data_IF_764067972536
#
_entry.id   IF_764067972536
#
_cell.length_a   1.000
_cell.length_b   1.000
_cell.length_c   1.000
_cell.angle_alpha   90.00
_cell.angle_beta   90.00
_cell.angle_gamma   90.00
#
_symmetry.space_group_name_H-M   'P 1'
#
loop_
_entity.id
_entity.type
_entity.pdbx_description
1 polymer ?
#
# COMPACT_ATOMS: atom_id res chain seq x y z
N UNK A 1 -12.10 -10.62 -8.24
CA UNK A 1 -10.58 -11.02 -8.49
C UNK A 1 -10.95 -12.85 -8.63
N UNK A 2 -9.32 -13.32 -8.60
CA UNK A 2 -9.20 -14.53 -9.12
C UNK A 2 -8.05 -15.11 -7.97
N UNK A 3 -8.23 -16.63 -7.43
CA UNK A 3 -7.67 -17.04 -6.54
C UNK A 3 -7.14 -18.37 -7.66
N UNK A 4 -6.07 -18.79 -7.96
CA UNK A 4 -5.28 -19.52 -8.36
C UNK A 4 -4.53 -20.12 -7.24
N UNK A 5 -4.79 -21.74 -7.71
CA UNK A 5 -4.03 -22.80 -6.67
C UNK A 5 -3.87 -23.88 -7.73
N UNK A 6 -2.48 -23.96 -7.85
CA UNK A 6 -1.42 -24.84 -9.17
C UNK A 6 -0.65 -26.00 -7.91
N UNK A 7 -0.96 -27.13 -8.58
CA UNK A 7 0.18 -28.41 -8.22
C UNK A 7 0.44 -29.49 -9.19
N UNK A 8 1.92 -29.38 -9.36
CA UNK A 8 2.42 -30.00 -10.39
C UNK A 8 3.97 -31.28 -10.21
N UNK A 9 3.59 -32.25 -9.79
CA UNK A 9 4.81 -33.39 -9.43
C UNK A 9 6.07 -32.97 -9.97
N UNK A 10 7.16 -33.28 -9.08
CA UNK A 10 8.56 -32.83 -8.80
C UNK A 10 8.87 -33.61 -10.12
N UNK A 11 8.99 -34.84 -10.28
CA UNK A 11 9.44 -35.54 -11.57
C UNK A 11 8.90 -34.89 -12.96
N UNK A 12 7.39 -34.12 -12.87
CA UNK A 12 7.00 -33.74 -14.32
C UNK A 12 6.87 -32.70 -14.47
N UNK A 13 7.85 -31.61 -13.93
CA UNK A 13 8.02 -30.11 -14.36
C UNK A 13 8.71 -29.98 -15.96
N UNK A 14 8.44 -30.67 -17.01
CA UNK A 14 8.94 -30.25 -18.30
C UNK A 14 9.27 -28.95 -19.19
N UNK A 15 10.47 -28.78 -18.78
CA UNK A 15 11.24 -27.08 -19.38
C UNK A 15 10.69 -26.30 -18.30
N UNK A 16 10.62 -26.29 -17.64
CA UNK A 16 10.33 -25.30 -15.98
C UNK A 16 9.23 -25.03 -16.32
N UNK A 17 8.08 -25.58 -16.91
CA UNK A 17 6.59 -25.02 -16.62
C UNK A 17 6.35 -24.54 -15.76
N UNK A 18 6.30 -24.75 -14.47
CA UNK A 18 6.32 -24.23 -12.71
C UNK A 18 7.17 -22.45 -13.02
N UNK A 19 7.72 -22.65 -13.51
CA UNK A 19 8.83 -21.16 -13.29
C UNK A 19 8.16 -20.50 -14.00
N UNK A 20 7.93 -21.18 -15.42
CA UNK A 20 7.16 -19.92 -16.17
C UNK A 20 5.90 -19.43 -15.92
N UNK A 21 5.24 -20.56 -15.28
CA UNK A 21 3.89 -19.60 -14.66
C UNK A 21 3.80 -18.78 -13.24
N UNK A 22 4.76 -19.23 -12.45
CA UNK A 22 5.19 -18.30 -11.23
C UNK A 22 5.42 -16.82 -12.38
N UNK A 23 6.92 -16.90 -13.31
CA UNK A 23 6.96 -15.76 -13.72
C UNK A 23 5.64 -15.21 -14.02
N UNK A 24 4.95 -15.54 -15.15
CA UNK A 24 3.98 -15.03 -15.73
C UNK A 24 2.82 -14.17 -14.70
N UNK A 25 2.95 -15.24 -13.45
CA UNK A 25 2.04 -14.40 -12.42
C UNK A 25 2.39 -13.29 -11.61
N UNK A 26 3.73 -13.64 -11.77
CA UNK A 26 4.50 -11.85 -11.04
C UNK A 26 4.99 -10.90 -12.07
N UNK A 27 4.61 -11.28 -13.38
CA UNK A 27 4.21 -10.45 -14.44
C UNK A 27 3.00 -9.67 -14.50
N UNK A 28 2.40 -10.26 -14.03
CA UNK A 28 0.70 -9.79 -14.22
C UNK A 28 0.47 -9.27 -12.67
N UNK A 29 1.11 -8.77 -11.62
CA UNK A 29 1.02 -7.99 -10.66
C UNK A 29 0.07 -9.07 -9.64
N UNK A 30 0.03 -10.08 -9.55
CA UNK A 30 -0.35 -11.79 -8.94
C UNK A 30 0.33 -11.45 -7.27
N UNK A 31 -0.82 -11.82 -6.30
CA UNK A 31 -0.32 -11.35 -4.63
C UNK A 31 -0.11 -13.06 -4.71
N UNK A 32 1.39 -13.40 -3.88
CA UNK A 32 1.45 -15.04 -3.46
C UNK A 32 0.95 -14.85 -1.92
N UNK A 33 0.32 -15.77 -2.11
CA UNK A 33 -0.42 -16.25 -0.57
C UNK A 33 0.41 -17.16 -0.07
N UNK A 34 0.71 -18.83 -0.43
CA UNK A 34 1.78 -19.41 -0.81
C UNK A 34 2.27 -19.99 -1.89
N UNK A 35 3.21 -20.87 -1.53
CA UNK A 35 4.16 -21.65 -2.53
C UNK A 35 3.22 -21.92 -4.15
N UNK A 36 2.36 -22.57 -3.79
CA UNK A 36 1.16 -22.88 -5.16
C UNK A 36 -0.47 -21.99 -5.12
N UNK A 37 -0.09 -21.02 -4.12
CA UNK A 37 -1.80 -20.47 -3.78
C UNK A 37 -1.18 -18.85 -4.61
N UNK A 38 -2.12 -18.17 -5.36
CA UNK A 38 -2.04 -16.63 -5.82
C UNK A 38 -3.19 -16.02 -6.12
N UNK A 39 -3.45 -14.66 -5.65
CA UNK A 39 -4.53 -14.34 -6.18
C UNK A 39 -3.88 -12.93 -7.06
N UNK A 40 -4.98 -12.74 -8.09
CA UNK A 40 -4.87 -11.77 -9.03
C UNK A 40 -5.89 -10.85 -9.68
N UNK A 41 -6.39 -10.13 -9.78
CA UNK A 41 -7.42 -9.09 -10.19
C UNK A 41 -7.72 -8.94 -11.69
N UNK A 42 -7.16 -10.00 -12.84
CA UNK A 42 -7.71 -10.53 -14.13
C UNK A 42 -6.63 -11.50 -14.52
N UNK A 43 -7.35 -12.16 -15.46
CA UNK A 43 -6.59 -13.14 -16.08
C UNK A 43 -5.90 -12.39 -17.63
N UNK A 44 -4.32 -12.36 -17.71
CA UNK A 44 -4.17 -11.90 -18.95
C UNK A 44 -4.11 -12.91 -20.15
N UNK A 45 -4.28 -13.08 -21.30
CA UNK A 45 -4.42 -13.84 -22.73
C UNK A 45 -2.50 -15.21 -22.60
N UNK A 46 -1.87 -14.30 -22.48
CA UNK A 46 -0.68 -14.59 -22.20
C UNK A 46 -0.81 -15.85 -20.58
N UNK A 47 -1.45 -15.39 -19.74
CA UNK A 47 -1.39 -16.13 -18.55
C UNK A 47 -2.20 -17.23 -18.60
N UNK A 48 -3.63 -17.15 -19.22
CA UNK A 48 -4.32 -18.10 -20.16
C UNK A 48 -3.80 -19.28 -20.83
N UNK A 49 -2.68 -18.49 -21.80
CA UNK A 49 -2.27 -19.99 -22.75
C UNK A 49 -0.77 -20.38 -21.66
N UNK A 50 -0.63 -20.10 -21.09
CA UNK A 50 0.63 -20.78 -19.75
C UNK A 50 -0.38 -21.36 -18.91
N UNK A 51 -1.21 -21.73 -18.67
CA UNK A 51 -2.40 -21.95 -17.54
C UNK A 51 -2.52 -23.48 -18.65
N UNK A 52 -3.15 -23.06 -19.71
CA UNK A 52 -3.15 -23.91 -20.74
C UNK A 52 -2.15 -25.11 -21.18
N UNK A 53 -0.86 -24.83 -21.27
CA UNK A 53 0.31 -25.55 -21.29
C UNK A 53 0.73 -26.08 -20.05
N UNK A 54 0.53 -25.67 -18.84
CA UNK A 54 0.62 -25.98 -17.54
C UNK A 54 -0.49 -27.38 -17.23
N UNK A 55 -1.60 -27.02 -17.87
CA UNK A 55 -2.62 -28.55 -17.84
C UNK A 55 -1.64 -29.89 -18.87
N UNK A 56 -1.47 -29.44 -19.78
CA UNK A 56 -1.47 -30.25 -21.08
C UNK A 56 0.27 -31.08 -20.56
N UNK A 57 0.81 -30.16 -19.60
CA UNK A 57 2.43 -30.95 -18.96
C UNK A 57 1.78 -31.73 -17.58
N UNK A 58 0.49 -32.30 -17.52
CA UNK A 58 0.13 -33.21 -16.52
C UNK A 58 -0.34 -32.16 -15.22
N UNK A 59 0.05 -31.18 -14.94
CA UNK A 59 -0.42 -29.94 -13.78
C UNK A 59 -1.48 -29.71 -13.65
N UNK A 60 -1.97 -30.23 -12.49
CA UNK A 60 -3.50 -29.88 -11.81
C UNK A 60 -3.51 -28.07 -11.36
N UNK A 61 -4.16 -27.09 -12.04
CA UNK A 61 -4.93 -25.86 -11.61
C UNK A 61 -5.71 -25.47 -11.74
N UNK A 62 -6.27 -25.03 -10.47
CA UNK A 62 -8.00 -24.35 -10.12
C UNK A 62 -7.60 -23.11 -10.55
N UNK A 63 -8.56 -22.26 -11.11
CA UNK A 63 -9.02 -21.18 -10.69
C UNK A 63 -10.34 -20.63 -10.59
N UNK A 64 -10.54 -19.82 -9.32
CA UNK A 64 -11.57 -19.14 -8.89
C UNK A 64 -12.09 -18.08 -8.56
N UNK A 65 -13.25 -17.64 -8.83
CA UNK A 65 -13.48 -16.40 -7.96
C UNK A 65 -12.85 -16.45 -6.64
N UNK A 66 -12.52 -15.04 -6.41
CA UNK A 66 -12.34 -14.75 -4.89
C UNK A 66 -12.94 -14.03 -4.28
N UNK A 67 -13.51 -13.63 -3.38
CA UNK A 67 -14.14 -12.84 -2.32
C UNK A 67 -13.45 -12.64 -1.16
N UNK A 68 -12.67 -11.52 -1.06
CA UNK A 68 -12.26 -11.08 0.53
C UNK A 68 -12.84 -11.56 1.51
N UNK A 69 -12.59 -12.14 2.78
CA UNK A 69 -13.60 -12.48 3.77
C UNK A 69 -12.37 -12.22 4.92
N UNK A 70 -12.64 -10.91 6.14
CA UNK A 70 -12.04 -11.57 7.33
C UNK A 70 -12.73 -12.50 8.06
N UNK A 71 -11.79 -13.50 8.99
CA UNK A 71 -12.57 -14.40 9.41
C UNK A 71 -13.69 -14.25 10.91
N UNK A 72 -13.62 -12.65 10.98
CA UNK A 72 -14.87 -12.57 11.79
C UNK A 72 -16.28 -12.09 10.99
N UNK A 73 -15.83 -11.90 9.60
CA UNK A 73 -17.35 -12.45 9.26
C UNK A 73 -17.50 -13.50 8.84
N UNK A 74 -16.89 -14.84 9.12
CA UNK A 74 -17.25 -16.08 8.98
C UNK A 74 -17.67 -16.58 10.15
N UNK A 75 -17.06 -16.36 11.55
CA UNK A 75 -16.99 -17.03 12.77
C UNK A 75 -17.51 -15.74 13.84
N UNK A 76 -18.24 -15.33 13.53
CA UNK A 76 -18.98 -13.60 14.44
C UNK A 76 -19.12 -13.89 15.77
N UNK A 77 -19.24 -15.17 16.46
CA UNK A 77 -19.84 -16.04 17.46
C UNK A 77 -18.23 -17.25 18.11
N UNK A 78 -17.36 -16.74 17.66
CA UNK A 78 -16.12 -17.47 18.02
C UNK A 78 -15.56 -16.43 19.08
N UNK A 79 -15.43 -17.15 20.24
CA UNK A 79 -14.10 -17.28 21.22
C UNK A 79 -12.79 -17.25 20.77
N UNK A 80 -12.19 -15.97 19.55
CA UNK A 80 -10.95 -16.04 19.61
C UNK A 80 -10.25 -14.63 19.65
N UNK A 81 -9.09 -14.35 19.92
CA UNK A 81 -8.48 -13.36 19.89
C UNK A 81 -8.25 -12.43 18.20
N UNK A 82 -8.58 -11.51 18.79
CA UNK A 82 -8.80 -10.08 17.46
C UNK A 82 -7.40 -10.04 17.26
N UNK A 83 -6.64 -9.85 16.22
CA UNK A 83 -5.71 -9.47 15.47
C UNK A 83 -6.08 -8.11 14.45
N UNK A 84 -4.83 -7.25 15.45
CA UNK A 84 -4.72 -6.06 15.04
C UNK A 84 -3.68 -5.57 14.06
N UNK A 85 -3.19 -5.28 12.92
CA UNK A 85 -2.04 -4.43 12.30
C UNK A 85 -1.94 -3.22 12.09
N UNK A 86 -0.89 -3.01 12.86
CA UNK A 86 -0.13 -1.51 13.49
C UNK A 86 1.14 -1.48 11.71
N UNK A 87 0.35 -0.97 10.30
CA UNK A 87 1.06 -0.85 9.47
C UNK A 87 1.51 1.05 9.39
N UNK A 88 3.10 0.46 9.48
CA UNK A 88 3.44 1.53 10.12
C UNK A 88 4.42 2.45 8.51
N UNK A 89 4.07 3.73 8.32
CA UNK A 89 4.36 4.62 7.21
C UNK A 89 5.02 5.51 7.79
N UNK A 90 6.77 5.62 7.18
CA UNK A 90 6.90 6.53 7.89
C UNK A 90 8.51 5.57 8.88
N UNK A 91 9.66 6.17 9.21
CA UNK A 91 10.16 6.24 10.26
C UNK A 91 9.69 6.55 11.48
N UNK A 92 9.14 7.98 11.56
CA UNK A 92 8.89 8.60 12.68
C UNK A 92 7.90 7.99 13.80
N UNK A 93 6.85 7.49 13.01
CA UNK A 93 6.06 6.72 14.64
C UNK A 93 6.60 5.45 15.18
N UNK A 94 7.90 4.94 14.49
CA UNK A 94 8.66 4.34 14.84
C UNK A 94 9.81 4.39 15.95
N UNK A 95 10.53 6.06 15.39
CA UNK A 95 11.46 7.07 16.62
C UNK A 95 10.80 6.91 17.76
N UNK A 96 9.31 7.32 17.53
CA UNK A 96 8.57 8.28 18.38
C UNK A 96 7.58 6.89 19.61
N UNK A 97 7.83 5.71 19.23
CA UNK A 97 7.03 4.51 19.75
C UNK A 97 5.53 5.00 19.80
N UNK A 98 5.13 5.56 19.27
CA UNK A 98 3.83 5.64 19.19
C UNK A 98 3.14 4.42 18.59
N UNK A 99 3.97 3.24 17.96
CA UNK A 99 3.66 2.21 17.79
C UNK A 99 3.24 0.94 19.16
N UNK A 100 4.06 1.25 19.84
CA UNK A 100 4.14 0.86 21.37
C UNK A 100 2.85 1.13 22.37
N UNK A 101 2.39 2.88 21.90
CA UNK A 101 1.65 3.23 22.79
C UNK A 101 -0.17 3.06 22.24
N UNK A 102 -0.08 2.99 20.94
CA UNK A 102 -1.23 2.46 20.27
C UNK A 102 -1.59 0.59 20.39
N UNK A 103 -0.39 0.18 20.21
CA UNK A 103 -0.40 -1.23 20.62
C UNK A 103 -0.69 -1.42 21.99
N UNK A 104 -0.48 -0.85 22.84
CA UNK A 104 -0.60 -1.35 24.17
C UNK A 104 -2.24 -0.75 24.51
N UNK A 105 -2.34 0.32 24.01
CA UNK A 105 -4.12 0.30 23.96
C UNK A 105 -4.77 -0.82 23.37
N UNK A 106 -4.86 -1.13 22.05
CA UNK A 106 -5.57 -1.96 21.53
C UNK A 106 -5.30 -2.76 22.09
N UNK A 107 -4.04 -3.92 23.20
CA UNK A 107 -4.37 -4.78 23.73
C UNK A 107 -5.23 -5.37 24.56
N UNK A 108 -5.09 -3.42 25.41
CA UNK A 108 -5.88 -3.36 26.43
C UNK A 108 -7.55 -3.66 26.01
N UNK A 109 -8.35 -3.91 24.63
CA UNK A 109 -9.14 -3.52 24.31
C UNK A 109 -9.71 -5.51 23.32
N UNK A 110 -8.43 -6.15 23.93
CA UNK A 110 -8.57 -7.03 23.84
C UNK A 110 -8.26 -7.57 22.11
N UNK A 111 -7.24 -6.87 21.43
CA UNK A 111 -6.10 -7.44 20.39
C UNK A 111 -5.40 -7.80 20.59
N UNK A 112 -4.42 -8.86 19.79
CA UNK A 112 -3.07 -9.41 19.67
C UNK A 112 -2.68 -8.31 18.61
N UNK A 113 -1.56 -7.58 18.13
CA UNK A 113 -0.57 -6.90 17.35
C UNK A 113 0.02 -7.32 17.03
N UNK A 114 0.72 -7.05 15.78
CA UNK A 114 1.81 -7.31 14.54
C UNK A 114 2.01 -5.99 14.44
N UNK A 115 3.18 -5.51 14.44
CA UNK A 115 3.79 -4.22 13.57
C UNK A 115 4.29 -4.79 12.38
N UNK A 116 3.85 -3.63 11.54
CA UNK A 116 3.77 -4.22 9.73
C UNK A 116 4.81 -2.41 9.54
N UNK A 117 6.14 -2.62 9.06
CA UNK A 117 6.69 -1.56 8.54
C UNK A 117 5.82 -1.70 6.90
N UNK A 118 5.79 -0.43 6.28
CA UNK A 118 5.05 -0.57 4.92
C UNK A 118 5.55 0.30 4.10
N UNK A 119 6.45 1.12 4.74
CA UNK A 119 7.33 2.01 3.86
C UNK A 119 9.43 1.74 3.70
N UNK A 120 10.27 2.15 3.08
CA UNK A 120 11.27 2.09 3.47
C UNK A 120 12.42 2.73 4.54
N UNK A 121 11.42 3.46 4.85
CA UNK A 121 12.25 4.73 6.08
C UNK A 121 11.58 3.55 7.36
N UNK A 122 10.60 3.06 7.21
CA UNK A 122 9.85 2.57 8.42
C UNK A 122 10.57 0.76 8.63
N UNK A 123 10.77 0.59 7.65
CA UNK A 123 11.90 -0.81 7.42
C UNK A 123 13.09 -0.69 7.90
N UNK A 124 13.57 0.58 7.47
CA UNK A 124 15.05 0.68 8.24
C UNK A 124 14.97 0.99 9.66
N UNK A 125 13.95 2.09 10.29
CA UNK A 125 13.98 2.34 11.65
C UNK A 125 13.15 0.90 12.32
N UNK A 126 12.75 0.21 11.74
CA UNK A 126 11.94 -1.26 12.49
C UNK A 126 13.30 -2.10 12.82
N UNK A 127 14.11 -2.32 11.64
CA UNK A 127 15.42 -2.86 11.67
C UNK A 127 16.19 -2.65 12.65
N UNK A 128 16.72 -1.71 12.96
CA UNK A 128 17.37 -0.80 13.43
C UNK A 128 17.22 -1.10 14.92
N UNK A 129 15.97 -1.07 15.01
CA UNK A 129 15.52 -1.37 16.48
C UNK A 129 15.14 -2.66 17.00
N UNK A 130 14.88 -3.39 16.34
CA UNK A 130 14.81 -4.72 16.00
C UNK A 130 15.59 -6.16 15.97
N UNK A 131 16.97 -5.82 15.83
CA UNK A 131 18.10 -6.17 14.92
C UNK A 131 17.54 -7.11 14.03
N UNK A 132 15.86 -7.18 13.90
CA UNK A 132 15.98 -7.88 12.38
C UNK A 132 15.85 -7.67 11.12
N UNK A 133 17.12 -8.72 10.33
CA UNK A 133 17.20 -8.38 8.84
C UNK A 133 15.93 -8.17 8.19
N UNK A 134 15.43 -6.71 7.41
CA UNK A 134 14.21 -6.83 6.35
C UNK A 134 15.23 -7.36 5.40
N UNK A 135 13.87 -8.13 4.69
CA UNK A 135 14.18 -8.75 3.34
C UNK A 135 14.34 -7.59 2.43
N UNK A 136 15.12 -6.95 1.39
CA UNK A 136 14.97 -5.99 0.65
C UNK A 136 14.21 -6.02 -0.28
N UNK A 137 13.92 -7.09 -1.06
CA UNK A 137 12.72 -7.18 -1.91
C UNK A 137 11.42 -6.63 -1.14
N UNK A 138 10.92 -6.76 -0.46
CA UNK A 138 10.24 -5.42 0.25
C UNK A 138 10.01 -4.06 0.42
N UNK A 139 11.67 -3.76 0.55
CA UNK A 139 11.60 -1.81 0.24
C UNK A 139 11.62 -1.77 -1.19
N UNK A 140 11.80 -2.37 -1.62
CA UNK A 140 11.26 -2.03 -3.57
C UNK A 140 9.55 -1.93 -4.50
N UNK A 141 9.22 -2.38 -3.29
CA UNK A 141 7.53 -2.69 -3.08
C UNK A 141 6.88 -0.97 -2.79
N UNK A 142 5.92 -0.68 -3.56
CA UNK A 142 5.40 0.77 -3.31
C UNK A 142 4.49 0.19 -2.35
N UNK A 143 3.69 1.16 -1.28
CA UNK A 143 3.29 1.01 0.32
C UNK A 143 2.19 -0.04 -0.07
N UNK A 144 1.04 0.55 -1.22
CA UNK A 144 -0.34 0.01 -1.76
C UNK A 144 0.12 -1.34 -2.30
N UNK A 145 1.01 -2.34 -2.46
CA UNK A 145 1.54 -3.42 -2.60
C UNK A 145 1.89 -4.18 -1.45
N UNK A 146 2.52 -3.27 -0.40
CA UNK A 146 2.87 -4.06 0.89
C UNK A 146 1.31 -4.29 1.81
N UNK A 147 0.81 -2.82 1.71
CA UNK A 147 -0.47 -3.24 2.11
C UNK A 147 -1.57 -4.00 1.89
N UNK A 148 -1.37 -4.50 0.57
CA UNK A 148 -2.30 -5.87 -0.38
C UNK A 148 -1.91 -6.92 0.40
N UNK A 149 -0.45 -7.19 0.56
CA UNK A 149 0.19 -8.18 0.79
C UNK A 149 -0.12 -8.45 2.64
N UNK A 150 0.05 -7.46 3.39
CA UNK A 150 -0.42 -7.66 4.48
C UNK A 150 -1.64 -8.54 5.00
N UNK A 151 -2.75 -7.64 4.03
CA UNK A 151 -4.15 -8.23 4.43
C UNK A 151 -4.34 -9.54 4.12
N UNK A 152 -3.56 -10.01 3.12
CA UNK A 152 -3.65 -11.49 2.66
C UNK A 152 -3.49 -12.48 4.09
N UNK A 153 -3.01 -12.07 4.67
CA UNK A 153 -3.08 -12.58 6.80
C UNK A 153 -4.17 -12.37 7.35
N UNK A 154 -4.55 -13.45 7.69
CA UNK A 154 -5.87 -13.18 8.83
C UNK A 154 -6.08 -11.83 9.81
N UNK A 155 -6.93 -10.75 9.40
CA UNK A 155 -6.60 -10.12 10.30
C UNK A 155 -8.32 -9.18 10.48
N UNK A 156 -8.27 -9.07 11.73
CA UNK A 156 -9.86 -8.43 12.48
C UNK A 156 -9.77 -6.63 12.08
N UNK A 157 -8.78 -6.27 12.14
CA UNK A 157 -8.56 -4.56 11.49
C UNK A 157 -7.06 -4.20 11.21
N UNK A 158 -6.80 -3.43 10.52
CA UNK A 158 -5.87 -2.64 9.92
C UNK A 158 -5.52 -0.91 11.01
N UNK A 159 -5.12 -0.75 11.43
CA UNK A 159 -4.33 0.59 11.74
C UNK A 159 -2.86 1.18 10.83
N UNK A 160 -3.34 2.05 10.49
CA UNK A 160 -2.04 2.77 9.35
C UNK A 160 -1.39 4.19 10.58
N UNK A 161 -0.17 3.72 10.57
CA UNK A 161 0.25 4.84 11.58
C UNK A 161 1.70 5.63 10.40
N UNK A 162 0.80 7.15 10.67
CA UNK A 162 1.63 7.91 9.31
C UNK A 162 1.68 9.55 10.04
N UNK A 163 3.18 9.89 9.54
CA UNK A 163 3.24 11.24 10.53
C UNK A 163 3.61 11.91 8.88
N UNK A 164 2.39 12.65 8.36
CA UNK A 164 2.99 13.75 6.93
C UNK A 164 3.88 14.78 7.85
N UNK A 165 4.05 15.44 6.80
CA UNK A 165 4.22 16.72 6.69
C UNK A 165 3.30 18.08 7.54
N UNK A 166 1.93 17.80 6.97
CA UNK A 166 0.60 18.32 7.65
C UNK A 166 0.38 17.29 7.84
N UNK A 167 -1.10 16.95 8.54
CA UNK A 167 -2.16 16.02 8.51
C UNK A 167 -2.77 15.91 7.42
N UNK A 168 -2.73 17.07 6.74
CA UNK A 168 -3.93 17.04 5.53
C UNK A 168 -3.13 16.26 4.16
N UNK A 169 -1.30 16.15 4.04
CA UNK A 169 -0.70 16.09 3.29
C UNK A 169 -0.45 14.21 3.43
N UNK A 170 -0.46 14.00 4.80
CA UNK A 170 -0.23 12.43 5.32
C UNK A 170 -1.48 11.81 5.11
N UNK A 171 -2.86 12.50 5.01
CA UNK A 171 -4.12 12.05 4.51
C UNK A 171 -4.34 11.68 3.22
N UNK A 172 -3.81 12.54 2.49
CA UNK A 172 -3.35 12.65 0.68
C UNK A 172 -2.78 11.60 0.76
N UNK A 173 -1.66 11.30 1.51
CA UNK A 173 -0.88 10.11 0.93
C UNK A 173 -1.44 9.03 1.38
N UNK A 174 -2.06 8.30 2.22
CA UNK A 174 -2.76 7.41 2.77
C UNK A 174 -3.64 7.33 1.65
N UNK A 175 -4.79 7.99 1.61
CA UNK A 175 -5.85 8.14 0.58
C UNK A 175 -5.42 7.65 -1.09
N UNK A 176 -4.37 7.98 -1.52
CA UNK A 176 -3.84 7.58 -2.90
C UNK A 176 -3.32 6.16 -2.61
N UNK A 177 -2.43 6.09 -1.37
CA UNK A 177 -2.29 4.88 -1.33
C UNK A 177 -3.44 3.61 -1.35
N UNK A 178 -4.52 3.62 -0.62
CA UNK A 178 -5.33 3.03 -0.81
C UNK A 178 -6.48 2.62 -1.47
N UNK A 179 -6.60 3.73 -2.51
CA UNK A 179 -7.62 3.80 -3.97
C UNK A 179 -6.32 3.02 -4.63
N UNK A 180 -4.98 3.03 -4.10
CA UNK A 180 -4.22 1.92 -5.76
C UNK A 180 -3.87 0.41 -5.21
N UNK A 181 -4.61 0.11 -4.03
CA UNK A 181 -4.75 -0.98 -3.54
C UNK A 181 -5.50 -2.27 -4.30
N UNK A 182 -5.62 -3.57 -4.23
CA UNK A 182 -6.04 -4.24 -5.28
C UNK A 182 -7.14 -5.04 -4.60
N UNK A 183 -6.46 -5.37 -3.30
CA UNK A 183 -7.11 -6.47 -2.08
C UNK A 183 -7.80 -5.73 -1.11
N UNK A 184 -7.32 -4.48 -0.47
CA UNK A 184 -7.99 -4.07 0.51
C UNK A 184 -9.03 -3.08 0.23
N UNK A 185 -8.70 -2.13 -1.10
CA UNK A 185 -10.29 -1.69 -1.37
C UNK A 185 -11.22 -2.41 -1.25
N UNK A 186 -11.14 -4.03 -1.96
CA UNK A 186 -12.35 -5.07 -1.92
C UNK A 186 -12.91 -5.43 -0.29
N UNK A 187 -12.08 -5.12 0.44
CA UNK A 187 -12.34 -5.54 2.27
C UNK A 187 -13.24 -4.78 2.91
N UNK A 188 -14.56 -4.58 2.21
CA UNK A 188 -15.41 -3.68 2.93
C UNK A 188 -15.94 -3.67 4.91
N UNK A 189 -15.32 -5.01 5.06
CA UNK A 189 -15.81 -4.77 6.44
C UNK A 189 -14.23 -5.22 7.17
N UNK A 190 -13.15 -5.02 6.71
CA UNK A 190 -12.48 -4.73 7.67
C UNK A 190 -12.17 -3.09 7.98
N UNK A 191 -11.83 -3.00 9.21
CA UNK A 191 -11.99 -1.95 10.17
C UNK A 191 -10.36 -1.11 9.22
N UNK A 192 -10.81 -0.21 8.66
CA UNK A 192 -9.28 0.41 8.21
C UNK A 192 -9.30 2.02 8.72
N UNK A 193 -8.45 2.66 9.63
CA UNK A 193 -8.25 3.88 10.58
C UNK A 193 -6.55 4.11 9.93
N UNK A 194 -6.64 5.78 10.36
CA UNK A 194 -5.04 5.35 9.96
C UNK A 194 -4.91 6.58 11.19
N UNK A 195 -3.87 6.48 11.98
CA UNK A 195 -4.15 7.82 12.81
C UNK A 195 -2.58 8.59 12.43
N UNK A 196 -2.81 9.67 11.91
CA UNK A 196 -1.91 10.66 11.32
C UNK A 196 -1.39 11.85 12.09
N UNK A 197 -0.02 11.49 12.31
CA UNK A 197 0.42 12.61 12.74
C UNK A 197 0.60 12.87 14.54
N UNK A 198 0.94 11.35 15.03
CA UNK A 198 0.61 11.25 16.90
C UNK A 198 1.39 12.03 17.52
N UNK A 199 0.89 12.74 18.82
CA UNK A 199 1.52 13.87 19.24
C UNK A 199 1.78 14.93 18.66
N UNK A 200 1.56 15.16 17.31
CA UNK A 200 1.60 16.59 16.54
C UNK A 200 0.06 17.87 16.91
N UNK A 201 0.05 18.87 16.91
CA UNK A 201 -0.68 19.52 17.04
C UNK A 201 -1.88 19.51 16.23
N UNK A 202 -1.85 18.98 14.91
CA UNK A 202 -2.40 19.03 13.76
C UNK A 202 -2.94 17.38 13.54
N UNK A 203 -3.08 16.54 14.84
CA UNK A 203 -2.97 15.32 14.29
C UNK A 203 -4.20 14.66 14.61
N UNK A 204 -4.88 13.56 13.63
CA UNK A 204 -5.83 13.02 13.64
C UNK A 204 -5.87 11.60 13.66
N UNK A 205 -7.13 11.28 13.67
CA UNK A 205 -7.92 9.54 13.78
C UNK A 205 -8.53 9.68 12.88
N UNK A 206 -8.45 9.07 11.20
CA UNK A 206 -9.17 9.23 10.45
C UNK A 206 -9.91 7.89 9.80
N UNK A 207 -11.22 7.93 9.69
CA UNK A 207 -11.94 6.73 9.43
C UNK A 207 -12.12 6.51 7.75
N UNK A 208 -11.37 5.09 7.47
CA UNK A 208 -11.30 5.00 5.35
C UNK A 208 -12.73 4.25 5.52
N UNK A 209 -13.30 3.91 6.30
CA UNK A 209 -14.76 2.77 6.30
C UNK A 209 -15.59 3.33 7.18
N UNK A 210 -16.76 2.88 7.60
CA UNK A 210 -17.49 3.01 8.28
C UNK A 210 -17.34 1.63 9.01
N UNK A 211 -16.92 0.76 8.88
CA UNK A 211 -16.65 -0.41 10.05
C UNK A 211 -15.52 -0.12 10.83
N UNK A 212 -14.91 0.89 10.44
CA UNK A 212 -14.05 1.43 11.89
C UNK A 212 -14.14 2.24 12.10
N UNK A 213 -15.87 2.89 11.77
CA UNK A 213 -16.07 3.75 13.20
C UNK A 213 -15.55 3.88 14.80
N UNK A 214 -16.48 2.78 15.53
CA UNK A 214 -16.42 2.69 16.67
C UNK A 214 -14.79 2.29 17.42
N UNK A 215 -14.01 1.83 16.45
CA UNK A 215 -12.24 1.94 16.87
C UNK A 215 -11.69 3.26 16.89
N UNK A 216 -12.04 3.82 15.92
CA UNK A 216 -11.40 5.20 15.55
C UNK A 216 -12.02 6.05 16.43
N UNK A 217 -13.00 6.06 16.99
CA UNK A 217 -13.86 6.83 18.49
C UNK A 217 -12.97 6.53 19.59
N UNK A 218 -12.80 5.06 20.31
CA UNK A 218 -12.24 4.64 20.88
C UNK A 218 -10.60 4.96 20.87
N UNK A 219 -9.51 5.20 19.78
CA UNK A 219 -8.92 5.51 19.53
C UNK A 219 -8.71 7.55 19.82
N UNK A 220 -9.27 7.45 19.33
CA UNK A 220 -9.54 9.13 19.13
C UNK A 220 -9.41 9.68 20.88
N UNK A 221 -10.85 9.17 21.67
CA UNK A 221 -11.18 9.22 22.98
C UNK A 221 -9.41 8.98 23.97
N UNK A 222 -8.95 8.01 23.45
CA UNK A 222 -7.53 7.44 24.21
C UNK A 222 -6.72 8.36 24.09
N UNK A 223 -6.07 9.15 22.65
CA UNK A 223 -4.83 9.69 21.78
C UNK A 223 -5.54 10.91 22.18
N UNK A 224 -6.77 11.61 22.62
CA UNK A 224 -7.36 13.14 22.94
C UNK A 224 -7.29 13.71 21.02
N UNK A 225 -7.52 13.18 20.14
CA UNK A 225 -7.35 13.34 18.75
C UNK A 225 -8.37 13.71 18.04
N UNK A 226 -9.01 14.63 17.13
CA UNK A 226 -10.38 14.59 16.51
C UNK A 226 -10.67 13.82 15.51
N UNK A 227 -11.40 12.95 15.80
CA UNK A 227 -12.25 11.83 14.48
C UNK A 227 -12.25 12.86 13.18
N UNK A 228 -11.89 12.46 12.14
CA UNK A 228 -11.96 12.38 10.63
C UNK A 228 -12.32 11.62 9.46
N UNK A 229 -13.76 12.31 8.88
CA UNK A 229 -13.67 11.19 7.68
C UNK A 229 -13.43 11.87 6.51
N UNK A 230 -12.51 11.84 5.69
CA UNK A 230 -11.85 12.07 4.44
C UNK A 230 -12.84 12.53 3.39
N UNK A 231 -13.21 13.64 3.08
CA UNK A 231 -13.43 14.18 1.74
C UNK A 231 -12.83 14.63 1.25
N UNK A 232 -11.49 13.51 1.00
CA UNK A 232 -10.33 13.95 -0.52
C UNK A 232 -10.96 13.85 -1.95
N UNK A 233 -10.96 14.82 -2.57
CA UNK A 233 -11.00 14.74 -3.93
C UNK A 233 -9.96 14.17 -4.26
N UNK A 234 -10.10 12.81 -4.30
CA UNK A 234 -8.78 11.40 -5.27
C UNK A 234 -8.24 12.23 -6.78
N UNK A 235 -7.29 12.81 -6.45
CA UNK A 235 -6.58 12.84 -8.33
C UNK A 235 -7.95 14.05 -9.13
N UNK A 236 -7.74 15.30 -9.14
CA UNK A 236 -7.88 16.06 -10.18
C UNK A 236 -6.50 15.76 -11.38
N UNK A 237 -7.18 15.06 -11.83
CA UNK A 237 -6.03 15.00 -13.38
C UNK A 237 -6.83 15.24 -15.05
N UNK A 238 -6.69 16.37 -15.68
CA UNK A 238 -7.36 16.63 -16.59
C UNK A 238 -6.14 15.97 -17.95
N UNK A 239 -7.21 15.15 -18.10
CA UNK A 239 -7.07 13.91 -19.32
C UNK A 239 -7.04 14.87 -21.08
N UNK A 240 -6.07 14.91 -21.70
CA UNK A 240 -6.32 14.97 -23.43
C UNK A 240 -5.60 14.25 -24.15
N UNK A 241 -6.57 13.11 -25.08
CA UNK A 241 -5.81 12.01 -25.67
C UNK A 241 -4.77 11.39 -24.45
N UNK A 242 -3.12 11.28 -25.11
CA UNK A 242 -2.51 10.98 -24.35
C UNK A 242 -1.79 11.67 -23.42
N UNK A 243 -1.94 12.93 -23.10
CA UNK A 243 -1.45 13.71 -22.63
C UNK A 243 -2.34 13.90 -21.07
N UNK A 244 -1.52 13.58 -19.79
CA UNK A 244 -2.01 14.09 -18.97
C UNK A 244 -1.67 14.57 -17.74
N UNK A 245 -2.38 15.92 -17.26
CA UNK A 245 -2.00 16.69 -16.10
C UNK A 245 -2.24 16.83 -14.66
N UNK A 246 -2.09 16.42 -13.35
CA UNK A 246 -2.39 16.17 -12.47
C UNK A 246 -1.40 17.38 -11.75
N UNK A 247 -2.22 18.28 -10.83
CA UNK A 247 -1.52 19.18 -9.53
C UNK A 247 -1.08 18.20 -8.35
N UNK A 248 0.31 18.46 -8.16
CA UNK A 248 0.79 18.43 -7.12
C UNK A 248 0.15 19.03 -5.75
N UNK A 249 -0.66 18.05 -4.93
CA UNK A 249 -0.95 19.33 -3.38
C UNK A 249 0.40 19.07 -2.71
N UNK A 250 0.05 20.35 -1.80
CA UNK A 250 1.01 20.69 -0.52
C UNK A 250 2.54 20.02 -1.15
N UNK A 251 2.72 20.98 -2.50
CA UNK A 251 4.01 21.36 -2.57
C UNK A 251 4.43 22.40 -2.45
N UNK A 252 6.05 22.35 -1.72
CA UNK A 252 6.82 24.05 -1.02
C UNK A 252 8.03 23.69 -2.31
N UNK A 253 8.59 24.88 -1.95
CA UNK A 253 9.48 25.55 -3.05
C UNK A 253 10.91 24.11 -2.55
N UNK A 254 12.11 23.73 -3.01
CA UNK A 254 13.03 22.93 -2.44
C UNK A 254 12.18 21.37 -2.47
N UNK A 255 11.51 21.32 -2.14
CA UNK A 255 10.97 19.58 -2.21
C UNK A 255 11.35 18.48 -2.96
N UNK A 256 12.04 17.41 -3.27
CA UNK A 256 11.97 16.36 -4.14
C UNK A 256 10.48 16.01 -4.18
N UNK A 257 10.47 15.86 -5.49
CA UNK A 257 9.20 15.19 -6.28
C UNK A 257 9.49 13.77 -6.22
N UNK A 258 8.27 12.81 -5.41
CA UNK A 258 8.60 11.67 -5.57
C UNK A 258 7.17 10.75 -6.45
N UNK A 259 7.14 9.71 -7.29
CA UNK A 259 6.00 8.97 -7.94
C UNK A 259 6.48 7.68 -8.01
N UNK A 260 5.57 6.92 -7.43
CA UNK A 260 5.44 5.80 -7.02
C UNK A 260 6.59 5.07 -6.22
N UNK A 261 7.47 6.29 -5.45
CA UNK A 261 7.99 5.55 -4.23
C UNK A 261 9.94 5.83 -5.01
N UNK A 262 9.78 6.71 -6.58
CA UNK A 262 10.93 6.67 -7.28
C UNK A 262 11.00 8.87 -7.27
N UNK A 263 12.16 9.38 -7.10
CA UNK A 263 12.47 10.38 -7.16
C UNK A 263 12.54 10.83 -8.58
N UNK A 264 11.80 11.85 -9.13
CA UNK A 264 11.46 12.28 -10.27
C UNK A 264 11.73 13.65 -10.69
N UNK A 265 11.97 14.76 -9.63
CA UNK A 265 12.43 16.15 -10.21
C UNK A 265 12.69 17.11 -8.64
N UNK A 266 12.20 18.48 -8.54
CA UNK A 266 12.30 19.42 -7.42
C UNK A 266 11.20 20.11 -8.08
N UNK A 267 10.63 20.76 -6.75
CA UNK A 267 9.42 22.06 -6.91
C UNK A 267 10.34 23.22 -6.81
N UNK A 268 10.02 24.03 -7.75
CA UNK A 268 10.76 25.38 -7.79
C UNK A 268 9.35 27.04 -7.00
N UNK A 269 8.58 26.17 -7.11
CA UNK A 269 7.34 26.65 -6.85
C UNK A 269 6.16 26.10 -6.37
N UNK A 270 5.00 26.93 -5.18
CA UNK A 270 3.92 25.88 -4.69
C UNK A 270 2.82 25.33 -5.19
N UNK A 271 3.31 25.98 -6.71
CA UNK A 271 2.09 25.59 -7.57
C UNK A 271 2.60 24.63 -8.82
N UNK A 272 2.72 23.19 -8.48
CA UNK A 272 3.49 22.21 -9.47
C UNK A 272 2.75 21.21 -10.12
N UNK A 273 2.71 21.66 -11.31
CA UNK A 273 2.07 20.06 -12.49
C UNK A 273 2.90 19.13 -12.56
N UNK A 274 2.64 17.89 -12.87
CA UNK A 274 3.35 16.57 -13.42
C UNK A 274 2.42 16.63 -14.93
N UNK A 275 3.00 16.81 -15.78
CA UNK A 275 2.80 16.46 -16.80
C UNK A 275 3.20 14.92 -17.26
N UNK A 276 2.13 14.46 -17.93
CA UNK A 276 2.45 12.52 -18.58
C UNK A 276 2.10 12.71 -20.43
N UNK A 277 2.87 11.79 -20.72
CA UNK A 277 2.46 11.86 -22.15
C UNK A 277 2.81 9.88 -22.52
N UNK A 278 1.84 9.45 -23.01
CA UNK A 278 2.25 8.04 -23.35
C UNK A 278 3.16 7.02 -22.22
N UNK A 279 2.19 7.46 -20.86
CA UNK A 279 3.04 6.82 -19.66
C UNK A 279 4.21 7.02 -19.01
N UNK A 280 4.73 8.30 -19.97
CA UNK A 280 6.01 8.80 -19.63
C UNK A 280 5.86 10.24 -19.41
N UNK A 281 6.58 10.64 -17.84
CA UNK A 281 6.88 12.06 -17.01
C UNK A 281 7.63 12.77 -18.48
N UNK A 282 6.65 13.79 -18.94
CA UNK A 282 7.88 14.70 -19.68
C UNK A 282 7.69 16.14 -19.41
N UNK A 283 7.34 16.19 -18.41
CA UNK A 283 7.77 17.96 -17.64
C UNK A 283 6.98 17.91 -16.10
N UNK A 284 7.75 19.03 -15.87
CA UNK A 284 6.75 19.85 -14.67
C UNK A 284 6.67 21.23 -14.20
N UNK A 285 5.35 21.69 -14.40
CA UNK A 285 5.26 22.75 -14.60
C UNK A 285 5.23 23.52 -12.86
N UNK A 286 6.25 24.87 -12.90
CA UNK A 286 6.74 24.91 -11.43
C UNK A 286 7.59 24.19 -11.25
N UNK A 287 8.24 23.16 -11.89
CA UNK A 287 9.25 22.06 -10.93
C UNK A 287 10.21 22.27 -11.79
N UNK A 288 11.20 21.36 -11.59
CA UNK A 288 12.22 20.81 -12.14
C UNK A 288 11.83 19.32 -12.45
N UNK A 289 12.02 18.18 -13.92
CA UNK A 289 12.24 17.38 -14.20
C UNK A 289 13.71 16.91 -14.22
N UNK A 290 13.83 15.62 -13.20
CA UNK A 290 15.57 15.03 -12.96
C UNK A 290 15.29 14.12 -14.41
N UNK A 291 16.63 13.84 -14.86
CA UNK A 291 16.61 12.76 -15.64
C UNK A 291 16.57 11.50 -15.33
N UNK A 292 16.27 11.07 -14.24
CA UNK A 292 15.98 9.69 -13.77
C UNK A 292 14.16 9.59 -13.89
N UNK A 293 13.77 10.73 -13.56
CA UNK A 293 12.36 10.90 -13.75
C UNK A 293 11.87 10.93 -15.23
N UNK A 294 12.73 10.96 -16.22
CA UNK A 294 12.08 10.70 -17.81
C UNK A 294 12.17 9.07 -17.96
N UNK A 295 12.76 8.53 -17.57
CA UNK A 295 12.64 6.95 -17.65
C UNK A 295 11.67 6.18 -16.83
N UNK A 296 11.06 7.10 -15.62
CA UNK A 296 10.31 6.49 -15.20
C UNK A 296 8.77 5.61 -16.01
N UNK A 297 8.25 4.60 -16.33
CA UNK A 297 7.10 4.53 -16.93
C UNK A 297 5.90 4.58 -15.85
N UNK A 298 5.17 4.82 -15.94
CA UNK A 298 3.90 4.75 -15.17
C UNK A 298 2.59 4.50 -16.00
N UNK A 299 1.89 3.78 -15.32
CA UNK A 299 0.15 3.81 -16.24
C UNK A 299 -0.38 4.88 -16.50
N UNK A 300 -0.48 5.90 -15.05
CA UNK A 300 -1.30 6.78 -14.98
C UNK A 300 -0.89 8.17 -14.08
N UNK A 301 -1.09 9.53 -14.22
CA UNK A 301 -0.88 9.98 -13.70
C UNK A 301 -2.39 9.76 -12.22
N UNK A 302 -3.27 9.73 -12.78
CA UNK A 302 -4.63 9.23 -12.41
C UNK A 302 -4.37 8.32 -11.04
N UNK A 303 -3.83 7.11 -11.70
CA UNK A 303 -3.21 6.15 -10.89
C UNK A 303 -2.01 6.08 -10.10
N UNK A 304 -0.99 7.41 -9.94
CA UNK A 304 0.27 7.52 -9.55
C UNK A 304 0.12 8.15 -8.02
N UNK A 305 1.04 7.31 -6.72
CA UNK A 305 1.43 8.06 -5.93
C UNK A 305 1.84 8.98 -5.93
N UNK A 306 1.82 10.15 -5.38
CA UNK A 306 2.53 11.22 -5.44
C UNK A 306 2.90 11.93 -4.12
N UNK A 307 4.10 12.25 -3.82
CA UNK A 307 4.07 12.79 -2.81
C UNK A 307 5.44 13.81 -2.95
N UNK A 308 5.57 14.63 -1.55
CA UNK A 308 6.78 15.94 -1.77
C UNK A 308 7.71 15.53 -0.56
N UNK A 309 8.87 16.11 -0.62
CA UNK A 309 9.88 15.38 0.72
C UNK A 309 10.69 16.26 0.73
N UNK A 310 10.84 16.68 2.21
CA UNK A 310 12.03 18.29 1.82
C UNK A 310 13.23 17.67 1.60
N UNK A 311 14.39 18.35 0.69
CA UNK A 311 16.02 17.54 0.27
C UNK A 311 16.97 17.06 1.22
N UNK A 312 16.41 17.89 2.48
CA UNK A 312 17.45 17.61 3.75
C UNK A 312 17.19 16.05 4.06
N UNK A 313 16.00 15.74 4.40
CA UNK A 313 15.08 14.61 5.29
C UNK A 313 15.85 13.18 4.50
N UNK A 314 17.04 13.48 3.19
CA UNK A 314 17.91 11.91 3.08
C UNK A 314 19.29 12.26 4.29
N UNK A 315 19.50 12.72 4.41
CA UNK A 315 20.65 12.45 5.59
C UNK A 315 20.54 12.37 6.75
N UNK A 316 19.24 11.69 7.47
CA UNK A 316 19.06 11.13 8.72
C UNK A 316 19.20 9.59 8.77
#
# INVERSE_FOLDING_TARGET
MFLIIYDIGVERDPHGIRIRLVRALRRSGALQIQRSVWIMESMTPDLVRIVDEFRRAGGKIKVSEWLPRCLGELAPNGDRMRKAFLAVIGAEPLAEEWHQEIGRHLERIGYSIEVKPVSESAMAEYSKRTGKRIDCSAAEKNTSRLLDEIVLDDLDALVILNSGRTSQSGILYVAQTLSNTKVLRGMTSLPVIQIESPGKTDSAVVVWNETGRALAEDLADELSMPVITPSVEIRKVSVNGSREIRQIQYAEVGDLIIVNGKEVGECLSDKVYLIAEGGRIVDIMGGQLFSKGKKLKIDSLGNSIIKTIPKDSKRS
#
